data_IF_834449217943
#
_entry.id   IF_834449217943
#
_cell.length_a   1.000
_cell.length_b   1.000
_cell.length_c   1.000
_cell.angle_alpha   90.00
_cell.angle_beta   90.00
_cell.angle_gamma   90.00
#
_symmetry.space_group_name_H-M   'P 1'
#
loop_
_entity.id
_entity.type
_entity.pdbx_description
1 polymer ?
#
# COMPACT_ATOMS: atom_id res chain seq x y z
N UNK A 1 24.90 -28.90 20.02
CA UNK A 1 23.52 -27.68 19.86
C UNK A 1 22.53 -27.91 19.30
N UNK A 2 21.32 -27.75 20.41
CA UNK A 2 20.23 -27.97 20.69
C UNK A 2 19.15 -27.27 19.43
N UNK A 3 19.02 -27.75 18.59
CA UNK A 3 17.71 -26.84 17.47
C UNK A 3 16.61 -26.59 18.74
N UNK A 4 16.96 -25.24 18.97
CA UNK A 4 15.85 -24.39 19.11
C UNK A 4 14.63 -25.38 18.17
N UNK A 5 13.57 -25.35 18.84
CA UNK A 5 11.68 -25.18 18.45
C UNK A 5 11.83 -24.56 17.34
N UNK A 6 10.70 -24.73 16.42
CA UNK A 6 10.35 -23.67 15.39
C UNK A 6 9.58 -22.88 15.93
N UNK A 7 8.86 -22.98 16.74
CA UNK A 7 8.11 -22.33 17.64
C UNK A 7 9.08 -20.84 18.79
N UNK A 8 10.44 -21.08 18.45
CA UNK A 8 11.59 -20.25 19.41
C UNK A 8 12.30 -19.13 18.23
N UNK A 9 12.01 -19.96 17.22
CA UNK A 9 12.39 -19.30 15.72
C UNK A 9 12.47 -17.46 15.89
N UNK A 10 13.69 -16.62 16.35
CA UNK A 10 13.74 -15.68 16.55
C UNK A 10 13.71 -15.18 14.76
N UNK A 11 12.66 -13.84 14.43
CA UNK A 11 12.38 -13.32 12.95
C UNK A 11 13.53 -12.07 13.35
N UNK A 12 14.57 -11.88 12.07
CA UNK A 12 14.68 -10.64 11.94
C UNK A 12 14.45 -9.57 11.56
N UNK A 13 14.04 -8.53 11.05
CA UNK A 13 13.62 -7.28 10.73
C UNK A 13 15.11 -6.93 9.81
N UNK A 14 15.22 -7.52 8.77
CA UNK A 14 16.45 -7.17 7.64
C UNK A 14 16.37 -5.89 6.84
N UNK A 15 14.99 -5.37 6.58
CA UNK A 15 14.89 -3.89 5.93
C UNK A 15 13.49 -3.07 6.36
N UNK A 16 13.35 -1.59 5.96
CA UNK A 16 12.26 -1.31 6.14
C UNK A 16 11.91 -0.03 4.93
N UNK A 17 10.75 -0.02 4.64
CA UNK A 17 10.62 0.91 3.41
C UNK A 17 9.19 1.55 4.19
N UNK A 18 9.31 2.89 3.80
CA UNK A 18 7.52 3.32 4.44
C UNK A 18 7.04 4.92 3.52
N UNK A 19 6.06 4.95 3.70
CA UNK A 19 5.79 6.41 3.03
C UNK A 19 4.09 6.79 3.41
N UNK A 20 4.32 8.43 4.31
CA UNK A 20 3.73 8.82 5.20
C UNK A 20 3.25 10.16 4.57
N UNK A 21 2.26 10.82 5.23
CA UNK A 21 1.93 12.16 5.21
C UNK A 21 2.97 13.28 5.63
N UNK A 22 3.18 14.44 5.17
CA UNK A 22 3.89 15.47 5.86
C UNK A 22 5.30 15.37 5.23
N UNK A 23 5.54 14.74 3.91
CA UNK A 23 6.98 14.06 2.67
C UNK A 23 7.98 13.88 3.59
N UNK A 24 7.37 12.65 3.97
CA UNK A 24 8.19 11.36 4.75
C UNK A 24 8.40 10.18 3.50
N UNK A 25 9.19 10.27 3.44
CA UNK A 25 9.53 8.84 2.16
C UNK A 25 10.69 7.73 2.50
N UNK A 26 11.03 7.76 3.98
CA UNK A 26 11.85 6.90 4.26
C UNK A 26 11.77 6.94 5.91
N UNK A 27 12.03 5.45 6.26
CA UNK A 27 12.55 5.80 7.98
C UNK A 27 13.29 6.33 8.67
N UNK A 28 14.32 7.10 7.87
CA UNK A 28 15.19 7.87 8.58
C UNK A 28 14.01 9.72 8.50
N UNK A 29 13.84 9.77 7.48
CA UNK A 29 12.20 11.13 7.39
C UNK A 29 11.43 10.92 8.85
N UNK A 30 10.88 9.79 8.47
CA UNK A 30 9.95 9.12 9.79
C UNK A 30 10.51 9.52 11.20
N UNK A 31 11.59 9.38 11.61
CA UNK A 31 12.32 9.03 12.66
C UNK A 31 12.48 10.54 12.93
N UNK A 32 13.22 11.35 12.28
CA UNK A 32 13.14 13.03 12.28
C UNK A 32 11.65 13.64 12.60
N UNK A 33 10.64 13.22 11.62
CA UNK A 33 9.41 13.76 12.26
C UNK A 33 8.46 13.51 13.48
N UNK A 34 9.48 12.24 13.97
CA UNK A 34 8.89 11.98 15.01
C UNK A 34 9.61 12.30 16.44
N UNK A 35 10.93 12.53 16.23
CA UNK A 35 12.11 13.66 17.59
C UNK A 35 11.50 14.58 17.68
N UNK A 36 10.88 15.49 16.21
CA UNK A 36 10.58 16.97 16.46
C UNK A 36 8.77 16.75 16.72
N UNK A 37 8.19 16.09 17.17
CA UNK A 37 6.49 15.56 17.25
C UNK A 37 5.77 16.74 15.97
N UNK A 38 6.12 16.28 14.62
CA UNK A 38 5.62 17.24 14.23
C UNK A 38 3.84 16.41 13.77
N UNK A 39 2.92 18.17 13.58
CA UNK A 39 1.65 17.56 13.40
C UNK A 39 1.59 17.56 11.56
N UNK A 40 1.71 16.44 10.81
CA UNK A 40 1.52 16.75 9.56
C UNK A 40 0.38 16.64 8.66
N UNK A 41 -0.51 17.22 9.66
CA UNK A 41 -2.14 16.98 9.25
C UNK A 41 -2.12 18.25 8.55
N UNK A 42 -2.62 18.23 7.42
CA UNK A 42 -3.40 19.10 6.31
C UNK A 42 -4.95 18.87 5.97
N UNK A 43 -5.44 20.25 5.74
CA UNK A 43 -6.68 19.95 4.82
C UNK A 43 -6.87 19.53 3.68
N UNK A 44 -8.12 18.39 3.10
CA UNK A 44 -7.94 17.90 2.65
C UNK A 44 -7.59 18.85 1.05
N UNK A 45 -7.14 17.72 0.25
CA UNK A 45 -6.28 18.57 -1.05
C UNK A 45 -7.64 18.90 -2.00
N UNK A 46 -7.56 19.96 -2.54
CA UNK A 46 -8.91 20.44 -3.17
C UNK A 46 -8.91 19.51 -5.00
N UNK A 47 -7.62 19.11 -5.41
CA UNK A 47 -7.54 18.46 -6.16
C UNK A 47 -7.83 17.34 -6.31
N UNK A 48 -8.14 16.60 -5.29
CA UNK A 48 -8.80 15.13 -4.71
C UNK A 48 -9.45 14.89 -4.25
N UNK A 49 -10.34 15.84 -3.65
CA UNK A 49 -11.78 15.95 -3.02
C UNK A 49 -12.27 17.70 -3.17
N UNK A 50 -13.30 17.83 -3.98
CA UNK A 50 -13.87 18.98 -3.44
C UNK A 50 -14.60 18.72 -2.65
N UNK A 51 -14.63 18.78 -1.16
CA UNK A 51 -15.22 18.39 0.07
C UNK A 51 -16.23 19.95 0.10
N UNK A 52 -16.19 21.11 -0.20
CA UNK A 52 -17.34 22.11 -0.14
C UNK A 52 -18.43 21.53 -1.09
N UNK A 53 -18.54 21.00 -1.98
CA UNK A 53 -19.11 20.47 -3.01
C UNK A 53 -19.98 18.88 -2.54
N UNK A 54 -18.87 18.24 -1.59
CA UNK A 54 -18.86 16.85 -1.10
C UNK A 54 -20.50 17.17 -0.17
N UNK A 55 -19.87 17.85 0.50
CA UNK A 55 -20.97 18.43 2.02
C UNK A 55 -22.09 19.37 1.25
N UNK A 56 -22.32 19.89 0.54
CA UNK A 56 -23.36 20.44 -0.47
C UNK A 56 -24.56 19.22 -0.61
N UNK A 57 -23.74 18.15 -1.46
CA UNK A 57 -24.77 17.27 -1.90
C UNK A 57 -24.93 15.79 -0.62
N UNK A 58 -24.00 15.44 0.71
CA UNK A 58 -24.54 14.45 1.53
C UNK A 58 -25.41 15.02 2.79
N UNK A 59 -25.15 16.45 3.26
CA UNK A 59 -26.09 16.51 4.37
C UNK A 59 -27.05 17.95 3.96
N UNK A 60 -27.86 17.61 4.24
CA UNK A 60 -28.92 19.26 4.28
C UNK A 60 -28.53 19.53 5.09
N UNK A 61 -28.59 21.16 4.77
CA UNK A 61 -28.55 22.53 5.53
C UNK A 61 -29.74 22.35 6.40
N UNK A 62 -29.11 22.49 7.34
CA UNK A 62 -30.18 23.20 8.84
C UNK A 62 -31.34 24.85 8.13
N UNK A 63 -32.29 24.81 9.03
CA UNK A 63 -32.64 25.72 8.80
C UNK A 63 -32.66 27.43 8.40
N UNK A 64 -31.04 27.34 9.50
CA UNK A 64 -30.28 28.81 8.98
C UNK A 64 -29.20 28.34 8.09
N UNK A 65 -29.19 27.39 7.33
CA UNK A 65 -27.94 27.46 6.21
C UNK A 65 -26.73 26.59 6.37
N UNK A 66 -26.66 25.95 7.40
CA UNK A 66 -25.32 25.52 8.04
C UNK A 66 -25.29 24.44 7.74
N UNK A 67 -24.19 23.56 7.51
CA UNK A 67 -24.26 21.74 7.46
C UNK A 67 -24.29 21.21 9.41
N UNK A 68 -25.64 20.42 9.05
CA UNK A 68 -25.66 19.32 10.49
C UNK A 68 -24.85 18.95 10.99
N UNK A 69 -23.50 18.78 10.15
CA UNK A 69 -22.58 17.77 10.34
C UNK A 69 -21.21 18.81 10.39
N UNK A 70 -20.31 19.47 11.09
CA UNK A 70 -18.93 19.50 11.01
C UNK A 70 -17.85 18.74 10.37
N UNK A 71 -17.54 18.32 8.99
CA UNK A 71 -17.03 17.14 8.85
C UNK A 71 -15.48 17.90 8.86
N UNK A 72 -14.54 16.64 9.29
CA UNK A 72 -13.27 16.90 9.56
C UNK A 72 -12.60 17.36 8.38
N UNK A 73 -12.48 18.42 8.13
CA UNK A 73 -11.95 18.98 6.51
C UNK A 73 -10.30 18.76 6.75
N UNK A 74 -9.57 18.05 7.55
CA UNK A 74 -8.53 17.96 7.99
C UNK A 74 -8.24 16.38 8.04
N UNK A 75 -7.02 15.82 7.33
CA UNK A 75 -6.48 14.76 7.76
C UNK A 75 -4.50 14.31 7.27
N UNK A 76 -3.96 13.11 6.67
CA UNK A 76 -3.17 12.92 6.69
C UNK A 76 -3.27 12.18 5.28
N UNK A 77 -2.36 13.18 4.46
CA UNK A 77 -2.40 13.06 2.95
C UNK A 77 -1.17 12.66 2.41
N UNK A 78 -0.65 11.51 1.64
CA UNK A 78 0.46 11.38 0.74
C UNK A 78 0.42 12.95 -0.17
N UNK A 79 1.68 13.63 -0.20
CA UNK A 79 2.02 14.28 -1.24
C UNK A 79 1.50 13.95 -2.70
N UNK A 80 0.71 14.87 -3.53
CA UNK A 80 0.37 15.09 -4.96
C UNK A 80 1.63 14.62 -5.76
N UNK A 81 2.80 14.71 -6.00
CA UNK A 81 3.75 14.29 -6.47
C UNK A 81 3.94 13.09 -6.58
N UNK A 82 3.96 12.57 -5.53
CA UNK A 82 4.18 10.71 -5.60
C UNK A 82 3.93 9.71 -6.86
N UNK A 83 2.54 10.33 -7.06
CA UNK A 83 1.94 9.20 -7.70
C UNK A 83 2.66 9.43 -9.15
N UNK A 84 3.46 10.50 -9.33
CA UNK A 84 4.65 10.92 -10.43
C UNK A 84 6.06 10.67 -10.69
N UNK A 85 6.16 9.73 -9.32
CA UNK A 85 7.54 9.05 -9.28
C UNK A 85 7.70 7.74 -9.34
N UNK A 86 6.38 7.09 -9.87
CA UNK A 86 5.71 6.01 -10.35
C UNK A 86 6.52 5.36 -11.76
N UNK A 87 7.51 4.89 -11.95
CA UNK A 87 7.17 5.00 -13.66
C UNK A 87 7.48 3.77 -14.15
N UNK A 88 6.15 3.88 -15.05
CA UNK A 88 5.73 2.33 -15.22
C UNK A 88 6.56 1.32 -16.18
N UNK A 89 7.04 1.62 -17.01
CA UNK A 89 8.30 1.01 -17.76
C UNK A 89 9.14 0.43 -17.18
N UNK A 90 9.73 0.96 -15.83
CA UNK A 90 10.67 0.07 -14.82
C UNK A 90 10.07 -1.33 -14.42
N UNK A 91 8.26 -1.06 -14.52
CA UNK A 91 7.57 -2.25 -13.74
C UNK A 91 7.13 -3.18 -14.81
N UNK A 92 7.64 -2.56 -16.37
CA UNK A 92 6.84 -3.58 -17.62
C UNK A 92 5.81 -3.17 -17.84
N UNK A 93 4.75 -2.06 -17.30
CA UNK A 93 3.67 -1.79 -17.50
C UNK A 93 3.47 -0.72 -18.78
N UNK A 94 2.46 -0.76 -19.16
CA UNK A 94 2.34 0.48 -20.10
C UNK A 94 1.66 1.79 -20.08
N UNK A 95 1.77 2.57 -19.78
CA UNK A 95 1.23 4.19 -19.95
C UNK A 95 -0.49 3.89 -19.43
N UNK A 96 -0.61 3.44 -20.62
CA UNK A 96 -2.48 2.54 -20.76
C UNK A 96 -2.75 2.04 -19.38
N UNK A 97 -2.02 1.03 -18.97
CA UNK A 97 -2.37 -0.22 -17.96
C UNK A 97 -2.04 0.69 -16.56
N UNK A 98 -0.77 1.20 -16.38
CA UNK A 98 -0.93 2.02 -15.18
C UNK A 98 -1.59 2.85 -14.73
N UNK A 99 -2.18 3.70 -15.62
CA UNK A 99 -3.41 4.56 -15.24
C UNK A 99 -4.62 3.81 -14.68
N UNK A 100 -4.76 2.16 -15.17
CA UNK A 100 -5.80 1.80 -14.57
C UNK A 100 -5.55 0.68 -12.91
N UNK A 101 -4.21 0.68 -12.97
CA UNK A 101 -3.62 0.23 -11.69
C UNK A 101 -4.18 1.11 -10.43
N UNK A 102 -4.31 0.17 -9.10
CA UNK A 102 -5.03 0.84 -8.24
C UNK A 102 -3.74 1.43 -7.57
N UNK A 103 -3.75 2.56 -7.06
CA UNK A 103 -2.49 3.56 -6.54
C UNK A 103 -1.85 2.90 -5.49
N UNK A 104 -2.60 1.94 -4.22
CA UNK A 104 -2.03 1.44 -3.77
C UNK A 104 -1.38 0.18 -4.28
N UNK A 105 -1.29 -0.57 -4.98
CA UNK A 105 -0.49 -1.55 -6.13
C UNK A 105 0.73 -0.75 -6.28
N UNK A 106 0.77 0.13 -6.87
CA UNK A 106 1.93 1.24 -7.30
C UNK A 106 2.59 1.49 -6.30
N UNK A 107 2.32 2.11 -5.91
CA UNK A 107 3.14 2.24 -4.06
C UNK A 107 3.73 1.28 -3.54
N UNK A 108 3.23 0.20 -3.45
CA UNK A 108 3.47 -0.76 -2.81
C UNK A 108 4.70 -1.62 -3.85
N UNK A 109 4.37 -1.47 -5.43
CA UNK A 109 5.68 -1.77 -5.91
C UNK A 109 6.68 -0.78 -5.73
N UNK A 110 6.81 0.45 -5.60
CA UNK A 110 7.64 1.33 -5.63
C UNK A 110 8.35 1.14 -3.97
N UNK A 111 7.75 0.74 -3.12
CA UNK A 111 8.07 0.89 -1.95
C UNK A 111 9.18 -0.75 -1.44
N UNK A 112 8.55 -1.60 -2.68
CA UNK A 112 9.43 -2.96 -2.72
C UNK A 112 10.85 -2.18 -3.24
N UNK A 113 10.98 -2.29 -3.79
CA UNK A 113 12.32 -1.63 -4.73
C UNK A 113 13.04 -0.60 -3.36
N UNK A 114 12.73 0.20 -2.78
CA UNK A 114 13.44 0.55 -1.57
C UNK A 114 13.61 -0.06 -0.46
N UNK A 115 12.45 -1.24 -0.44
CA UNK A 115 12.51 -2.07 0.88
C UNK A 115 13.81 -3.14 0.51
N UNK A 116 13.97 -3.63 -0.97
CA UNK A 116 14.91 -4.57 -1.27
C UNK A 116 16.50 -3.79 -1.17
N UNK A 117 16.10 -2.44 -1.12
CA UNK A 117 17.57 -1.43 -1.46
C UNK A 117 18.00 -1.46 -0.14
N UNK A 118 17.10 -1.04 1.09
CA UNK A 118 17.65 -0.89 2.71
C UNK A 118 17.85 -2.23 2.85
N UNK A 119 16.99 -3.35 2.43
CA UNK A 119 17.61 -5.04 2.87
C UNK A 119 19.19 -5.25 2.12
N UNK A 120 19.42 -4.97 1.22
CA UNK A 120 21.02 -4.62 0.46
C UNK A 120 20.83 -5.93 -0.29
N UNK A 121 19.15 -5.94 -0.96
CA UNK A 121 19.23 -7.39 -2.13
C UNK A 121 19.04 -6.52 -3.60
N UNK A 122 19.08 -7.08 -4.62
CA UNK A 122 19.14 -6.75 -5.50
C UNK A 122 17.53 -6.90 -6.04
N UNK A 123 16.77 -6.84 -7.47
CA UNK A 123 15.73 -7.55 -7.84
C UNK A 123 16.16 -9.11 -8.37
N UNK A 124 17.34 -8.96 -9.12
CA UNK A 124 17.62 -10.51 -9.77
C UNK A 124 18.26 -11.14 -8.91
N UNK A 125 18.28 -10.97 -7.39
CA UNK A 125 18.97 -11.61 -5.85
C UNK A 125 18.26 -11.73 -5.51
N UNK A 126 16.52 -11.70 -5.25
CA UNK A 126 15.57 -11.98 -4.79
C UNK A 126 14.56 -13.16 -6.05
N UNK A 127 15.44 -12.94 -6.92
CA UNK A 127 14.09 -13.54 -8.26
C UNK A 127 14.03 -14.88 -7.85
N UNK A 128 13.11 -15.70 -8.19
CA UNK A 128 13.21 -17.26 -7.90
C UNK A 128 13.40 -17.74 -6.22
N UNK A 129 13.61 -17.03 -5.12
CA UNK A 129 13.83 -17.09 -3.99
C UNK A 129 12.27 -17.24 -3.64
N UNK A 130 12.29 -18.13 -2.37
CA UNK A 130 11.07 -18.86 -1.28
C UNK A 130 10.51 -17.45 -0.52
N UNK A 131 10.65 -16.08 -1.37
CA UNK A 131 9.96 -15.14 -0.49
C UNK A 131 8.45 -14.78 -0.69
N UNK A 132 8.01 -14.57 0.47
CA UNK A 132 6.34 -15.15 0.86
C UNK A 132 6.09 -13.38 0.84
N UNK A 133 5.08 -12.96 0.67
CA UNK A 133 4.67 -11.92 0.53
C UNK A 133 3.16 -11.47 1.14
N UNK A 134 2.88 -10.99 1.87
CA UNK A 134 1.70 -11.19 2.97
C UNK A 134 1.38 -9.19 3.35
N UNK A 135 0.21 -8.79 2.72
CA UNK A 135 0.01 -7.80 2.68
C UNK A 135 -1.57 -7.05 3.43
N UNK A 136 -1.54 -6.23 4.01
CA UNK A 136 -2.75 -6.09 4.79
C UNK A 136 -3.35 -4.96 3.97
N UNK A 137 -4.26 -4.78 2.90
CA UNK A 137 -5.35 -3.76 2.58
C UNK A 137 -6.47 -3.92 2.75
N UNK A 138 -7.19 -2.39 2.84
CA UNK A 138 -8.70 -2.60 2.87
C UNK A 138 -9.58 -1.64 1.95
N UNK A 139 -8.59 -1.25 1.57
CA UNK A 139 -9.17 -0.17 0.44
C UNK A 139 -9.54 -0.70 -1.02
N UNK A 140 -10.75 -0.42 -1.34
CA UNK A 140 -11.13 -0.98 -2.80
C UNK A 140 -11.81 0.17 -3.51
N UNK A 141 -11.65 1.38 -3.00
CA UNK A 141 -11.98 2.56 -3.48
C UNK A 141 -12.00 2.69 -5.47
N UNK A 142 -10.72 2.70 -5.41
CA UNK A 142 -10.53 2.32 -7.16
C UNK A 142 -10.95 1.77 -7.75
N UNK A 143 -11.02 0.05 -7.31
CA UNK A 143 -12.00 -1.01 -7.84
C UNK A 143 -13.29 -0.07 -8.06
N UNK A 144 -13.93 0.05 -7.04
CA UNK A 144 -15.05 1.10 -6.94
C UNK A 144 -15.54 2.13 -8.23
N UNK A 145 -15.18 2.90 -8.30
CA UNK A 145 -14.52 4.21 -9.29
C UNK A 145 -14.28 3.41 -10.43
N UNK A 146 -13.41 2.30 -10.60
CA UNK A 146 -13.19 1.75 -12.09
C UNK A 146 -14.36 0.92 -12.54
N UNK A 147 -14.94 0.21 -11.36
CA UNK A 147 -16.56 -0.59 -11.92
C UNK A 147 -17.65 0.56 -12.19
N UNK A 148 -17.81 1.42 -12.03
CA UNK A 148 -18.65 3.19 -12.41
C UNK A 148 -18.63 3.25 -13.57
N UNK A 149 -17.17 3.29 -14.58
CA UNK A 149 -16.84 3.75 -15.59
C UNK A 149 -17.67 2.40 -16.66
N UNK A 150 -18.28 3.39 -17.60
CA UNK A 150 -19.42 2.30 -18.43
C UNK A 150 -18.31 1.26 -19.03
N UNK A 151 -18.25 0.27 -20.05
CA UNK A 151 -18.00 -0.87 -20.07
C UNK A 151 -17.33 -0.49 -21.01
N UNK A 152 -17.30 0.11 -22.30
CA UNK A 152 -15.96 0.32 -23.34
C UNK A 152 -15.34 1.72 -23.21
N UNK A 153 -15.15 1.77 -22.35
CA UNK A 153 -14.57 2.82 -21.74
C UNK A 153 -13.26 2.62 -20.69
N UNK A 154 -13.82 0.96 -20.06
CA UNK A 154 -13.04 0.57 -19.20
C UNK A 154 -11.71 -0.08 -19.85
N UNK A 155 -10.26 -0.11 -18.37
CA UNK A 155 -9.67 -1.03 -19.25
C UNK A 155 -9.93 -2.29 -18.99
N UNK A 156 -9.54 -3.15 -19.95
CA UNK A 156 -9.19 -4.55 -20.15
C UNK A 156 -8.52 -5.17 -18.99
N UNK A 157 -8.04 -4.51 -18.71
CA UNK A 157 -6.75 -4.61 -17.21
C UNK A 157 -7.92 -4.46 -15.90
N UNK A 158 -8.83 -3.86 -15.80
CA UNK A 158 -9.54 -3.43 -14.85
C UNK A 158 -9.60 -4.09 -13.50
N UNK A 159 -9.34 -5.45 -13.55
CA UNK A 159 -10.25 -6.37 -12.31
C UNK A 159 -8.80 -6.93 -12.12
N UNK A 160 -7.78 -7.32 -12.81
CA UNK A 160 -6.28 -7.35 -12.17
C UNK A 160 -5.98 -5.85 -11.30
N UNK A 161 -6.00 -4.95 -11.82
CA UNK A 161 -5.51 -3.76 -11.46
C UNK A 161 -6.16 -2.99 -10.19
N UNK A 162 -7.25 -3.73 -9.99
CA UNK A 162 -8.03 -2.89 -8.77
C UNK A 162 -8.29 -3.71 -7.63
N UNK A 163 -8.49 -5.37 -8.22
CA UNK A 163 -8.98 -6.30 -6.94
C UNK A 163 -7.80 -6.22 -5.70
N UNK A 164 -8.20 -6.02 -4.47
CA UNK A 164 -7.31 -6.54 -3.34
C UNK A 164 -6.66 -7.91 -3.56
N UNK A 165 -6.75 -8.81 -3.62
CA UNK A 165 -6.11 -10.34 -3.98
C UNK A 165 -4.78 -9.80 -4.93
N UNK A 166 -4.84 -8.59 -5.75
CA UNK A 166 -3.87 -8.65 -6.66
C UNK A 166 -2.50 -7.87 -6.00
N UNK A 167 -2.54 -7.42 -4.89
CA UNK A 167 -1.68 -6.01 -4.18
C UNK A 167 -0.30 -6.99 -3.57
N UNK A 168 -0.56 -8.63 -2.81
CA UNK A 168 0.44 -9.44 -3.14
C UNK A 168 0.84 -10.54 -4.10
N UNK A 169 0.10 -10.64 -4.94
CA UNK A 169 -0.02 -11.22 -6.07
C UNK A 169 0.64 -10.63 -7.40
N UNK A 170 0.63 -9.54 -7.24
CA UNK A 170 1.40 -8.49 -8.05
C UNK A 170 2.78 -8.43 -8.18
N UNK A 171 3.04 -8.32 -6.36
CA UNK A 171 4.45 -7.99 -6.20
C UNK A 171 5.31 -9.32 -6.66
N UNK A 172 4.55 -10.70 -6.21
CA UNK A 172 5.09 -12.03 -6.53
C UNK A 172 5.24 -11.88 -7.50
N UNK A 173 4.54 -11.79 -8.65
CA UNK A 173 4.71 -11.61 -10.34
C UNK A 173 5.50 -10.99 -10.43
N UNK A 174 5.77 -9.84 -10.14
CA UNK A 174 6.65 -8.81 -10.62
C UNK A 174 8.26 -9.08 -10.67
N UNK A 175 8.21 -9.29 -9.14
CA UNK A 175 9.41 -9.93 -8.40
C UNK A 175 9.58 -11.68 -8.60
N UNK A 176 9.05 -11.87 -9.27
CA UNK A 176 9.34 -13.30 -9.32
C UNK A 176 9.45 -14.41 -7.91
N UNK A 177 8.77 -14.23 -7.46
CA UNK A 177 8.74 -14.21 -5.66
C UNK A 177 7.90 -15.70 -5.79
N UNK A 178 8.56 -17.23 -5.27
CA UNK A 178 8.07 -18.63 -4.96
C UNK A 178 7.53 -18.43 -3.86
N UNK A 179 7.30 -17.75 -2.93
CA UNK A 179 6.57 -18.20 -1.52
C UNK A 179 5.21 -18.09 -1.96
N UNK A 180 4.53 -18.42 -0.30
CA UNK A 180 3.19 -18.36 -0.46
C UNK A 180 2.92 -16.44 -0.50
N UNK A 181 1.64 -16.14 -1.34
CA UNK A 181 1.44 -14.72 -0.89
C UNK A 181 -0.18 -14.45 -0.62
N UNK A 182 -0.66 -13.19 0.02
CA UNK A 182 -1.64 -13.19 0.19
C UNK A 182 -1.82 -11.53 0.15
N UNK A 183 -3.20 -11.37 0.16
CA UNK A 183 -3.47 -10.03 0.65
C UNK A 183 -4.83 -10.02 1.76
N UNK A 184 -4.70 -9.72 2.68
CA UNK A 184 -5.82 -9.58 3.53
C UNK A 184 -6.40 -8.06 4.47
N UNK A 185 -7.87 -8.20 4.49
CA UNK A 185 -8.08 -7.35 5.35
C UNK A 185 -8.81 -7.35 6.68
N UNK A 186 -8.15 -7.84 8.00
CA UNK A 186 -8.98 -7.55 9.18
C UNK A 186 -9.01 -6.27 9.49
N UNK A 187 -9.71 -5.34 8.84
CA UNK A 187 -9.64 -3.96 9.20
C UNK A 187 -8.59 -3.18 10.06
N UNK A 188 -8.66 -2.56 11.05
CA UNK A 188 -7.31 -1.90 11.60
C UNK A 188 -6.27 -2.75 12.26
N UNK A 189 -6.22 -4.04 12.15
CA UNK A 189 -5.11 -5.09 12.32
C UNK A 189 -4.35 -5.63 11.58
N UNK A 190 -4.68 -5.50 10.08
CA UNK A 190 -4.22 -6.20 9.00
C UNK A 190 -3.15 -6.01 8.61
N UNK A 191 -2.16 -4.91 9.17
CA UNK A 191 -0.74 -5.30 8.90
C UNK A 191 -0.08 -5.97 10.20
N UNK A 192 -0.61 -6.46 11.17
CA UNK A 192 -0.37 -6.85 11.91
C UNK A 192 -0.55 -8.58 12.05
N UNK A 193 -1.38 -8.98 11.51
CA UNK A 193 -2.09 -10.35 11.11
C UNK A 193 -1.13 -10.55 9.22
N UNK A 194 -0.62 -9.87 8.68
CA UNK A 194 0.11 -9.91 8.44
C UNK A 194 1.32 -9.94 8.39
N UNK A 195 1.95 -9.30 9.61
CA UNK A 195 3.34 -9.71 10.15
C UNK A 195 3.23 -11.14 11.17
N UNK A 196 2.34 -11.10 11.40
CA UNK A 196 2.02 -12.70 12.00
C UNK A 196 2.28 -13.95 11.00
N UNK A 197 1.09 -14.05 10.07
CA UNK A 197 1.42 -14.94 9.16
C UNK A 197 2.47 -14.78 8.46
N UNK A 198 3.32 -13.94 7.84
CA UNK A 198 5.05 -13.62 7.41
C UNK A 198 5.76 -14.61 8.43
N UNK A 199 5.49 -14.35 10.02
CA UNK A 199 6.78 -15.01 10.86
C UNK A 199 5.85 -16.57 10.77
N UNK A 200 4.62 -17.09 10.34
CA UNK A 200 4.31 -18.19 10.71
C UNK A 200 5.05 -19.08 9.19
N UNK A 201 5.10 -18.25 8.47
CA UNK A 201 5.67 -18.94 7.16
C UNK A 201 7.12 -19.31 6.97
N UNK A 202 7.34 -18.22 7.58
CA UNK A 202 9.32 -18.66 8.16
C UNK A 202 9.55 -19.37 9.26
N UNK A 203 8.54 -19.61 10.13
CA UNK A 203 8.69 -20.55 10.92
C UNK A 203 8.65 -21.86 10.44
N UNK A 204 6.83 -22.35 9.70
CA UNK A 204 7.01 -23.38 9.21
C UNK A 204 7.80 -24.11 7.88
N UNK A 205 8.92 -23.10 7.65
CA UNK A 205 9.93 -23.39 6.24
C UNK A 205 8.91 -23.20 5.22
N UNK A 206 7.59 -22.52 5.19
CA UNK A 206 6.93 -22.43 3.49
C UNK A 206 7.92 -21.70 2.95
N UNK A 207 8.71 -20.59 3.37
CA UNK A 207 9.59 -20.23 2.96
C UNK A 207 10.72 -19.26 3.66
N UNK A 208 11.60 -18.42 2.78
CA UNK A 208 13.06 -18.53 3.71
C UNK A 208 12.86 -16.73 4.10
N UNK A 209 12.71 -16.00 3.23
CA UNK A 209 11.75 -14.38 3.12
C UNK A 209 10.57 -14.29 3.23
N UNK A 210 10.21 -13.32 3.89
CA UNK A 210 8.90 -12.82 3.96
C UNK A 210 8.39 -11.06 3.97
N UNK A 211 7.63 -10.40 3.11
CA UNK A 211 7.33 -9.53 3.36
C UNK A 211 6.45 -8.78 3.26
#
# INVERSE_FOLDING_TARGET
MTSLSTEQMQVAVIGIACEFAGDIHSPTDLWHALEESRDVGREIPRDRLDIDSYCVHMFNKDNDGHFRQKLLRRGYFLSANQWDTFEPSFFGLSDAESGSVDPCHRLLMLKFVHLLEDAGYSIEKISGSRTSVHIGQFSTDHAATTFRIEPEHRSRFHGPNTLLYNAAARLSYHFNLQGPNVSLDVACSSSLEAVHMAVQALRTNEADMAV
#
